data_IF_028660360991
#
_entry.id   IF_028660360991
#
_cell.length_a   1.000
_cell.length_b   1.000
_cell.length_c   1.000
_cell.angle_alpha   90.00
_cell.angle_beta   90.00
_cell.angle_gamma   90.00
#
_symmetry.space_group_name_H-M   'P 1'
#
loop_
_entity.id
_entity.type
_entity.pdbx_description
1 polymer ?
#
# COMPACT_ATOMS: atom_id res chain seq x y z
N UNK A 1 2.86 -22.71 34.16
CA UNK A 1 3.33 -23.78 33.17
C UNK A 1 3.58 -22.86 31.52
N UNK A 2 4.66 -23.00 31.05
CA UNK A 2 4.48 -22.56 29.84
C UNK A 2 4.75 -23.39 28.75
N UNK A 3 3.84 -23.38 27.87
CA UNK A 3 3.39 -24.00 26.84
C UNK A 3 4.59 -23.70 26.18
N UNK A 4 5.08 -25.18 25.57
CA UNK A 4 6.09 -25.01 24.62
C UNK A 4 5.33 -24.84 22.87
N UNK A 5 6.01 -24.39 22.23
CA UNK A 5 5.24 -23.82 21.14
C UNK A 5 5.11 -25.54 20.17
N UNK A 6 4.36 -26.07 19.39
CA UNK A 6 4.53 -27.20 18.54
C UNK A 6 4.97 -26.87 17.48
N UNK A 7 5.50 -27.54 16.42
CA UNK A 7 5.72 -27.57 15.10
C UNK A 7 5.47 -26.87 14.17
N UNK A 8 4.29 -27.15 14.50
CA UNK A 8 2.95 -26.00 13.49
C UNK A 8 2.76 -24.59 14.21
N UNK A 9 3.08 -24.37 15.22
CA UNK A 9 3.07 -22.88 15.85
C UNK A 9 4.70 -22.31 15.40
N UNK A 10 5.89 -23.18 15.38
CA UNK A 10 6.75 -22.81 14.41
C UNK A 10 6.80 -22.23 13.07
N UNK A 11 6.12 -22.77 12.28
CA UNK A 11 5.70 -23.09 10.62
C UNK A 11 4.92 -22.43 10.50
N UNK A 12 3.90 -21.37 11.25
CA UNK A 12 3.36 -20.47 11.71
C UNK A 12 3.87 -19.29 11.71
N UNK A 13 4.45 -19.50 12.79
CA UNK A 13 5.31 -18.29 12.83
C UNK A 13 6.44 -17.75 11.73
N UNK A 14 6.76 -18.86 11.22
CA UNK A 14 7.68 -18.46 9.86
C UNK A 14 7.56 -17.90 8.76
N UNK A 15 6.01 -18.30 9.04
CA UNK A 15 5.44 -17.42 7.05
C UNK A 15 5.07 -16.41 7.74
N UNK A 16 5.03 -16.10 8.61
CA UNK A 16 4.16 -15.03 9.22
C UNK A 16 5.62 -13.52 8.88
N UNK A 17 6.68 -14.70 9.66
CA UNK A 17 7.60 -13.18 9.33
C UNK A 17 8.53 -13.40 7.76
N UNK A 18 7.90 -14.01 6.98
CA UNK A 18 8.03 -14.18 6.09
C UNK A 18 7.40 -12.81 4.92
N UNK A 19 6.10 -13.14 5.31
CA UNK A 19 4.84 -12.16 4.50
C UNK A 19 5.28 -10.91 5.23
N UNK A 20 5.47 -10.82 6.56
CA UNK A 20 6.11 -9.28 6.81
C UNK A 20 7.10 -8.67 6.12
N UNK A 21 8.48 -9.39 5.80
CA UNK A 21 9.26 -9.51 5.23
C UNK A 21 8.76 -8.92 3.50
N UNK A 22 8.16 -9.76 2.67
CA UNK A 22 7.66 -9.67 1.13
C UNK A 22 7.00 -7.59 1.78
N UNK A 23 6.09 -7.62 2.65
CA UNK A 23 5.46 -6.47 2.63
C UNK A 23 6.29 -5.66 3.07
N UNK A 24 7.26 -5.39 4.16
CA UNK A 24 8.15 -4.53 3.57
C UNK A 24 9.30 -4.16 2.53
N UNK A 25 9.62 -5.12 1.63
CA UNK A 25 10.17 -4.96 0.64
C UNK A 25 9.39 -4.16 -0.23
N UNK A 26 8.01 -4.58 -0.71
CA UNK A 26 6.95 -3.78 -1.11
C UNK A 26 7.01 -2.39 -1.18
N UNK A 27 6.64 -2.41 0.22
CA UNK A 27 7.18 -0.61 0.83
C UNK A 27 8.17 -0.36 0.64
N UNK A 28 9.41 -0.84 0.75
CA UNK A 28 10.73 -0.25 0.52
C UNK A 28 10.92 0.19 -0.94
N UNK A 29 10.45 -0.79 -2.08
CA UNK A 29 10.23 -0.26 -3.12
C UNK A 29 8.95 0.45 -3.97
N UNK A 30 8.35 0.61 -2.90
CA UNK A 30 7.05 1.73 -3.37
C UNK A 30 7.53 2.82 -2.90
N UNK A 31 7.99 3.05 -2.22
CA UNK A 31 9.21 4.27 -1.18
C UNK A 31 10.07 4.74 -2.20
N UNK A 32 11.18 3.53 -2.69
CA UNK A 32 12.06 3.89 -3.93
C UNK A 32 11.30 4.28 -5.02
N UNK A 33 10.34 3.82 -5.54
CA UNK A 33 9.66 4.13 -6.73
C UNK A 33 8.86 5.52 -6.99
N UNK A 34 8.44 6.08 -5.74
CA UNK A 34 7.12 6.89 -5.47
C UNK A 34 7.90 8.22 -5.50
N UNK A 35 8.92 8.29 -4.58
CA UNK A 35 9.38 9.73 -3.86
C UNK A 35 10.28 10.11 -5.08
N UNK A 36 10.67 9.69 -6.21
CA UNK A 36 12.09 10.19 -7.08
C UNK A 36 11.45 10.29 -8.49
N UNK A 37 9.75 10.17 -8.51
CA UNK A 37 9.33 10.30 -9.94
C UNK A 37 8.37 11.21 -9.83
N UNK A 38 8.83 12.34 -10.57
CA UNK A 38 8.29 13.65 -11.20
C UNK A 38 7.67 13.31 -12.04
N UNK A 39 6.13 14.20 -12.55
CA UNK A 39 5.82 13.68 -13.81
C UNK A 39 5.64 15.43 -14.33
N UNK A 40 6.28 15.48 -16.19
CA UNK A 40 6.41 16.63 -16.81
C UNK A 40 5.18 17.17 -17.50
N UNK A 41 4.23 16.05 -17.51
CA UNK A 41 2.97 15.94 -18.40
C UNK A 41 2.03 14.90 -17.76
N UNK A 42 1.05 15.26 -17.90
CA UNK A 42 -0.01 14.80 -17.62
C UNK A 42 -0.71 13.36 -18.01
N UNK A 43 -0.23 13.29 -19.32
CA UNK A 43 -0.63 11.82 -19.95
C UNK A 43 0.54 11.03 -18.98
N UNK A 44 1.67 11.11 -19.40
CA UNK A 44 2.74 10.06 -18.42
C UNK A 44 1.98 10.19 -16.54
N UNK A 45 1.66 11.51 -16.37
CA UNK A 45 1.24 10.68 -14.82
C UNK A 45 -0.29 9.92 -15.27
N UNK A 46 -1.31 10.23 -16.00
CA UNK A 46 -2.11 9.10 -16.26
C UNK A 46 -1.66 7.60 -16.30
N UNK A 47 -1.19 7.35 -17.15
CA UNK A 47 -0.48 5.92 -18.10
C UNK A 47 0.42 5.32 -16.63
N UNK A 48 1.30 6.08 -15.90
CA UNK A 48 1.61 5.53 -14.96
C UNK A 48 0.51 5.04 -13.82
N UNK A 49 -0.16 6.15 -13.37
CA UNK A 49 -0.92 5.87 -12.17
C UNK A 49 -2.18 4.25 -12.93
N UNK A 50 -2.56 4.19 -14.02
CA UNK A 50 -3.43 3.16 -14.76
C UNK A 50 -2.84 1.94 -14.74
N UNK A 51 -1.07 2.31 -15.25
CA UNK A 51 -0.44 0.80 -15.88
C UNK A 51 0.06 0.19 -13.85
N UNK A 52 0.19 0.47 -12.93
CA UNK A 52 0.17 0.31 -11.98
C UNK A 52 -1.14 0.01 -11.21
N UNK A 53 -1.98 0.56 -11.31
CA UNK A 53 -3.35 0.07 -10.63
C UNK A 53 -3.66 -1.56 -11.69
N UNK A 54 -3.67 -1.27 -12.93
CA UNK A 54 -3.72 -2.68 -13.49
C UNK A 54 -2.83 -3.78 -13.35
N UNK A 55 -1.57 -3.48 -13.16
CA UNK A 55 -0.75 -4.68 -13.06
C UNK A 55 -0.79 -5.65 -11.56
N UNK A 56 -1.44 -4.31 -10.29
CA UNK A 56 -1.92 -5.26 -9.26
C UNK A 56 -3.44 -5.50 -8.97
N UNK A 57 -4.29 -4.77 -10.02
CA UNK A 57 -5.37 -5.60 -10.05
C UNK A 57 -6.22 -7.01 -10.28
N UNK A 58 -5.37 -8.19 -10.27
CA UNK A 58 -5.79 -9.51 -10.26
C UNK A 58 -4.96 -9.97 -8.62
N UNK A 59 -4.41 -9.23 -7.59
CA UNK A 59 -3.82 -9.49 -6.53
C UNK A 59 -5.14 -8.40 -5.71
N UNK A 60 -5.29 -8.05 -5.64
CA UNK A 60 -6.53 -6.99 -5.30
C UNK A 60 -7.59 -7.80 -4.24
N UNK A 61 -8.01 -7.32 -3.19
CA UNK A 61 -8.74 -7.77 -2.75
C UNK A 61 -10.03 -7.30 -2.50
N UNK A 62 -11.15 -8.37 -3.03
CA UNK A 62 -12.71 -7.64 -3.66
C UNK A 62 -13.01 -6.48 -2.34
N UNK A 63 -12.62 -6.09 -1.59
CA UNK A 63 -13.43 -4.94 -0.76
C UNK A 63 -12.71 -4.14 -1.12
N UNK A 64 -11.78 -3.65 -1.83
CA UNK A 64 -11.02 -2.64 -2.15
C UNK A 64 -11.88 -2.31 -3.56
N UNK A 65 -12.32 -1.13 -3.27
CA UNK A 65 -13.62 -0.32 -4.42
C UNK A 65 -12.52 1.06 -5.10
N UNK A 66 -11.61 1.74 -4.18
CA UNK A 66 -10.82 2.77 -4.44
C UNK A 66 -9.20 2.94 -4.06
N UNK A 67 -8.87 3.73 -5.30
CA UNK A 67 -7.00 4.14 -4.88
C UNK A 67 -7.23 5.47 -4.61
N UNK A 68 -6.63 6.02 -4.01
CA UNK A 68 -6.36 7.36 -3.62
C UNK A 68 -4.96 7.61 -3.38
N UNK A 69 -4.33 8.80 -5.10
CA UNK A 69 -2.62 8.83 -4.69
C UNK A 69 -2.61 10.27 -4.66
N UNK A 70 -2.00 10.88 -3.48
CA UNK A 70 -1.87 12.16 -2.57
C UNK A 70 -0.64 12.89 -3.49
N UNK A 71 -0.85 14.14 -4.44
CA UNK A 71 0.02 14.74 -4.52
C UNK A 71 0.89 16.09 -4.01
N UNK A 72 1.63 16.61 -4.45
CA UNK A 72 2.10 17.83 -3.66
C UNK A 72 2.90 17.81 -5.26
N UNK A 73 2.27 19.09 -5.84
CA UNK A 73 2.76 19.55 -7.13
C UNK A 73 2.79 18.44 -8.34
N UNK A 74 3.93 17.70 -8.81
CA UNK A 74 4.06 16.78 -9.48
C UNK A 74 4.88 15.93 -8.99
N UNK A 75 4.92 15.62 -7.75
CA UNK A 75 4.99 14.67 -7.25
C UNK A 75 4.39 13.56 -5.87
N UNK A 76 4.38 13.00 -6.01
CA UNK A 76 3.46 11.28 -5.49
C UNK A 76 4.22 11.58 -4.03
N UNK A 77 3.41 12.07 -2.97
CA UNK A 77 3.91 11.96 -1.51
C UNK A 77 2.66 10.52 -0.83
N UNK A 78 1.55 9.76 -1.11
CA UNK A 78 1.10 9.10 -0.87
C UNK A 78 0.76 8.48 -1.85
N UNK A 79 -0.15 7.01 -1.02
CA UNK A 79 -1.12 6.31 -1.97
C UNK A 79 -1.63 5.46 -0.93
N UNK A 80 -2.95 5.66 -1.03
CA UNK A 80 -4.13 4.26 -0.35
C UNK A 80 -4.94 3.67 -0.96
N UNK A 81 -5.70 2.40 -0.26
CA UNK A 81 -6.55 1.72 -1.27
C UNK A 81 -7.52 2.15 -0.10
N UNK A 82 -8.89 2.15 -0.48
CA UNK A 82 -10.03 2.56 0.11
C UNK A 82 -11.02 1.15 0.03
N UNK A 83 -11.39 0.79 1.56
CA UNK A 83 -11.96 -0.40 1.93
C UNK A 83 -13.39 0.13 2.28
N UNK A 84 -13.72 1.09 3.69
CA UNK A 84 -14.95 1.75 4.11
C UNK A 84 -15.60 2.48 2.65
N UNK A 85 -16.73 2.09 2.54
CA UNK A 85 -17.81 3.01 2.14
C UNK A 85 -17.45 4.26 2.20
N UNK A 86 -17.15 4.96 2.88
CA UNK A 86 -16.43 6.76 3.32
C UNK A 86 -15.38 6.18 3.75
N UNK A 87 -14.43 7.70 3.41
CA UNK A 87 -13.20 8.00 3.88
C UNK A 87 -13.26 9.35 3.73
N UNK A 88 -12.47 10.12 5.25
CA UNK A 88 -12.18 11.19 5.23
C UNK A 88 -10.87 11.36 4.85
N UNK A 89 -10.92 13.22 4.04
CA UNK A 89 -9.25 13.64 3.71
C UNK A 89 -9.51 15.07 4.32
N UNK A 90 -8.90 15.12 5.21
CA UNK A 90 -8.61 16.59 5.50
C UNK A 90 -7.30 16.81 6.18
N UNK A 91 -6.36 18.11 6.21
CA UNK A 91 -5.39 18.16 7.10
C UNK A 91 -4.64 18.02 8.21
N UNK A 92 -5.01 17.17 8.50
CA UNK A 92 -4.78 16.77 10.08
C UNK A 92 -3.20 15.84 9.95
N UNK A 93 -2.46 15.80 10.91
CA UNK A 93 -1.08 15.12 11.08
C UNK A 93 -1.42 13.60 11.49
N UNK A 94 -2.81 13.37 11.91
CA UNK A 94 -2.95 12.00 12.10
C UNK A 94 -2.47 11.08 10.80
N UNK A 95 -2.23 9.49 11.00
CA UNK A 95 -1.64 8.70 10.00
C UNK A 95 -2.75 8.18 9.47
N UNK A 96 -3.01 7.52 8.18
CA UNK A 96 -3.77 6.80 7.64
C UNK A 96 -4.33 5.52 8.31
N UNK A 97 -5.92 5.48 8.93
CA UNK A 97 -6.22 4.18 9.76
C UNK A 97 -6.91 3.95 9.36
N UNK A 98 -7.60 3.74 7.71
CA UNK A 98 -8.45 2.86 7.10
C UNK A 98 -9.44 3.48 7.16
N UNK A 99 -9.76 4.76 7.81
CA UNK A 99 -10.83 5.91 7.83
C UNK A 99 -10.94 7.47 7.78
N UNK A 100 -9.78 7.55 7.97
CA UNK A 100 -8.88 8.76 7.46
C UNK A 100 -7.53 9.06 7.19
#
# INVERSE_FOLDING_TARGET
MTHKPTTIDREIQRNMDILRQLLLEERKNDVKKGFSRQWTNDQDFFEDICSETYAKLPALPQQIWGKLVFMEMNRRVGKLYVRQPSIIIDGSDIHFDGLR
#
